data_IF_798590367102
#
_entry.id   IF_798590367102
#
_cell.length_a   1.000
_cell.length_b   1.000
_cell.length_c   1.000
_cell.angle_alpha   90.00
_cell.angle_beta   90.00
_cell.angle_gamma   90.00
#
_symmetry.space_group_name_H-M   'P 1'
#
loop_
_entity.id
_entity.type
_entity.pdbx_description
1 polymer ?
#
# COMPACT_ATOMS: atom_id res chain seq x y z
N UNK A 1 -0.82 -18.11 -4.85
CA UNK A 1 -1.12 -16.63 -5.13
C UNK A 1 -0.07 -15.80 -5.70
N UNK A 2 0.10 -15.53 -7.09
CA UNK A 2 1.21 -14.83 -7.72
C UNK A 2 0.96 -13.76 -7.10
N UNK A 3 2.32 -13.14 -6.74
CA UNK A 3 1.95 -11.23 -6.96
C UNK A 3 2.13 -10.71 -7.93
N UNK A 4 1.37 -10.34 -8.74
CA UNK A 4 1.37 -9.83 -9.78
C UNK A 4 1.23 -8.37 -9.81
N UNK A 5 1.98 -7.66 -9.45
CA UNK A 5 2.19 -6.09 -9.65
C UNK A 5 1.55 -6.14 -10.78
N UNK A 6 0.44 -4.73 -11.23
CA UNK A 6 0.28 -4.22 -12.24
C UNK A 6 1.41 -3.30 -12.95
N UNK A 7 1.49 -3.76 -13.99
CA UNK A 7 2.34 -3.33 -14.83
C UNK A 7 1.88 -1.82 -15.40
N UNK A 8 2.60 -0.82 -16.29
CA UNK A 8 1.99 0.96 -16.57
C UNK A 8 1.22 0.52 -17.19
N UNK A 9 1.75 -0.10 -18.23
CA UNK A 9 1.14 -0.64 -19.20
C UNK A 9 -0.52 -1.13 -19.35
N UNK A 10 -0.46 -2.40 -18.12
CA UNK A 10 -1.72 -2.63 -18.04
C UNK A 10 -2.49 -1.48 -16.80
N UNK A 11 -2.39 -0.70 -16.03
CA UNK A 11 -2.56 0.42 -16.06
C UNK A 11 -3.37 1.80 -16.63
N UNK A 12 -2.80 2.36 -17.51
CA UNK A 12 -2.95 3.31 -18.47
C UNK A 12 -4.39 2.06 -19.86
N UNK A 13 -4.18 0.89 -19.36
CA UNK A 13 -5.55 -0.16 -20.62
C UNK A 13 -6.73 0.07 -19.52
N UNK A 14 -6.42 0.20 -18.12
CA UNK A 14 -7.96 -0.03 -17.54
C UNK A 14 -8.96 1.59 -17.42
N UNK A 15 -10.01 0.89 -17.39
CA UNK A 15 -11.50 1.96 -17.06
C UNK A 15 -11.16 2.72 -15.60
N UNK A 16 -11.71 4.11 -15.68
CA UNK A 16 -11.78 4.68 -14.29
C UNK A 16 -12.27 3.92 -12.99
N UNK A 17 -13.27 3.13 -13.23
CA UNK A 17 -14.15 2.44 -12.22
C UNK A 17 -13.00 1.44 -12.18
N UNK A 18 -12.00 0.94 -12.57
CA UNK A 18 -11.16 -0.65 -12.91
C UNK A 18 -9.78 0.02 -12.16
N UNK A 19 -9.46 1.49 -12.35
CA UNK A 19 -8.23 2.15 -11.49
C UNK A 19 -8.96 2.35 -10.07
N UNK A 20 -10.05 2.94 -10.04
CA UNK A 20 -10.36 3.08 -8.40
C UNK A 20 -10.43 2.52 -7.49
N UNK A 21 -11.11 0.80 -7.78
CA UNK A 21 -10.94 -0.32 -7.47
C UNK A 21 -9.22 -1.26 -7.35
N UNK A 22 -8.45 -1.06 -8.14
CA UNK A 22 -7.19 -1.27 -8.21
C UNK A 22 -6.08 -0.79 -7.11
N UNK A 23 -6.25 0.54 -6.67
CA UNK A 23 -6.16 2.08 -6.06
C UNK A 23 -6.63 1.54 -4.49
N UNK A 24 -7.85 0.83 -4.27
CA UNK A 24 -8.35 0.62 -2.95
C UNK A 24 -7.61 -0.82 -2.94
N UNK A 25 -7.74 -1.78 -3.52
CA UNK A 25 -6.99 -3.06 -3.27
C UNK A 25 -5.78 -2.20 -2.75
N UNK A 26 -5.10 -1.86 -3.37
CA UNK A 26 -3.73 -1.56 -3.78
C UNK A 26 -3.24 -0.66 -2.17
N UNK A 27 -4.04 0.01 -1.37
CA UNK A 27 -3.75 0.30 -0.06
C UNK A 27 -4.51 -0.43 1.05
N UNK A 28 -5.30 -1.18 0.83
CA UNK A 28 -5.74 -2.83 1.34
C UNK A 28 -4.70 -3.71 1.66
N UNK A 29 -3.50 -4.09 0.66
CA UNK A 29 -2.39 -4.40 0.46
C UNK A 29 -1.19 -3.88 1.81
N UNK A 30 -1.12 -2.51 1.41
CA UNK A 30 -0.24 -1.49 1.77
C UNK A 30 -0.20 -1.76 3.78
N UNK A 31 -1.80 -1.41 4.11
CA UNK A 31 -2.51 -1.69 5.40
C UNK A 31 -1.95 -3.06 5.98
N UNK A 32 -2.07 -4.34 5.10
CA UNK A 32 -1.78 -5.43 5.34
C UNK A 32 -0.04 -6.10 5.85
N UNK A 33 0.27 -5.36 4.70
CA UNK A 33 1.84 -5.52 4.52
C UNK A 33 2.71 -4.79 6.02
N UNK A 34 2.05 -4.07 5.97
CA UNK A 34 2.32 -2.47 7.16
C UNK A 34 2.10 -3.12 8.91
N UNK A 35 0.89 -4.09 9.10
CA UNK A 35 0.28 -4.75 9.97
C UNK A 35 1.62 -6.07 10.38
N UNK A 36 2.14 -6.79 9.07
CA UNK A 36 2.64 -7.45 9.19
C UNK A 36 4.36 -7.84 9.49
N UNK A 37 4.90 -6.49 8.89
CA UNK A 37 5.83 -5.65 9.47
C UNK A 37 5.77 -5.43 10.73
N UNK A 38 5.02 -4.77 11.52
CA UNK A 38 5.06 -4.51 12.90
C UNK A 38 4.82 -5.78 13.95
N UNK A 39 4.33 -6.98 13.12
CA UNK A 39 4.31 -8.57 14.12
C UNK A 39 5.63 -9.00 13.52
N UNK A 40 6.55 -8.94 12.14
CA UNK A 40 8.18 -9.60 12.31
C UNK A 40 8.89 -8.46 12.97
N UNK A 41 8.38 -7.23 13.28
CA UNK A 41 9.43 -6.81 14.21
C UNK A 41 9.45 -6.82 15.50
N UNK A 42 8.62 -8.12 15.75
CA UNK A 42 8.20 -8.29 17.38
C UNK A 42 7.60 -6.91 18.24
N UNK A 43 6.61 -6.15 17.79
CA UNK A 43 6.11 -4.96 17.81
C UNK A 43 4.70 -5.22 18.44
N UNK A 44 4.27 -5.10 19.39
CA UNK A 44 3.12 -4.91 19.61
C UNK A 44 2.57 -3.30 19.76
N UNK A 45 1.75 -2.90 19.60
CA UNK A 45 0.96 -1.70 19.66
C UNK A 45 -0.42 -1.51 20.09
N UNK A 46 -0.42 -0.39 20.94
CA UNK A 46 -2.08 -0.35 21.80
C UNK A 46 -1.99 1.24 21.82
N UNK A 47 -3.44 1.29 21.59
CA UNK A 47 -4.17 2.35 21.79
C UNK A 47 -4.29 3.00 23.51
N UNK A 48 -3.34 3.85 23.83
CA UNK A 48 -3.75 4.61 24.93
C UNK A 48 -5.02 5.57 25.01
N UNK A 49 -5.45 5.95 26.58
CA UNK A 49 -6.51 7.13 26.84
C UNK A 49 -7.35 7.75 25.48
N UNK A 50 -8.37 7.43 25.57
CA UNK A 50 -9.30 8.20 24.27
C UNK A 50 -8.76 8.14 22.71
N UNK A 51 -8.03 6.67 22.67
CA UNK A 51 -7.51 6.70 20.83
C UNK A 51 -6.47 7.68 20.55
N UNK A 52 -6.31 9.12 21.47
CA UNK A 52 -5.31 9.98 20.88
C UNK A 52 -3.83 9.54 20.71
N UNK A 53 -3.29 8.86 21.18
CA UNK A 53 -1.89 8.00 21.48
C UNK A 53 -1.82 6.60 21.18
N UNK A 54 -0.66 6.87 20.68
CA UNK A 54 -0.12 5.08 20.08
C UNK A 54 1.04 4.56 20.99
N UNK A 55 1.30 3.20 21.74
CA UNK A 55 1.94 3.07 22.45
C UNK A 55 2.79 1.99 21.95
N UNK A 56 3.98 1.48 21.45
CA UNK A 56 4.36 0.36 20.58
C UNK A 56 5.64 -0.29 22.02
N UNK A 57 5.36 -1.43 22.15
CA UNK A 57 6.23 -2.13 23.09
C UNK A 57 7.07 -3.19 22.13
N UNK A 58 8.81 -3.46 22.43
CA UNK A 58 8.48 -4.83 22.07
C UNK A 58 8.53 -5.87 22.76
N UNK A 59 8.27 -7.17 21.94
CA UNK A 59 7.83 -8.27 22.85
C UNK A 59 8.18 -9.16 22.13
N UNK A 60 9.09 -9.42 21.05
CA UNK A 60 9.72 -10.40 20.80
C UNK A 60 10.95 -10.44 19.99
N UNK A 61 12.06 -11.19 19.88
CA UNK A 61 12.94 -10.84 19.26
C UNK A 61 12.36 -10.51 17.30
N UNK A 62 12.91 -9.33 16.29
CA UNK A 62 12.87 -9.23 15.01
C UNK A 62 13.15 -10.72 14.25
N UNK A 63 12.24 -10.81 13.36
CA UNK A 63 12.71 -11.35 12.39
C UNK A 63 13.01 -10.92 10.97
N UNK A 64 14.15 -10.74 11.60
CA UNK A 64 15.10 -9.56 10.17
C UNK A 64 14.91 -9.99 8.49
N UNK A 65 14.34 -11.53 8.25
CA UNK A 65 14.68 -12.20 6.88
C UNK A 65 13.20 -11.54 6.54
N UNK A 66 12.03 -12.05 7.12
CA UNK A 66 10.80 -11.60 6.60
C UNK A 66 10.72 -10.24 6.94
N UNK A 67 11.24 -9.31 7.55
CA UNK A 67 11.22 -7.94 7.63
C UNK A 67 11.66 -7.19 6.12
N UNK A 68 12.43 -8.19 5.93
CA UNK A 68 13.26 -7.20 4.62
C UNK A 68 12.36 -7.62 3.36
N UNK A 69 11.84 -8.75 3.44
CA UNK A 69 11.02 -9.00 2.30
C UNK A 69 9.37 -8.54 2.00
N UNK A 70 9.18 -7.95 3.39
CA UNK A 70 7.98 -7.33 3.37
C UNK A 70 8.28 -5.44 3.15
N UNK A 71 9.04 -5.75 3.21
CA UNK A 71 9.90 -4.11 2.85
C UNK A 71 9.99 -3.53 1.66
N UNK A 72 10.67 -4.90 0.77
CA UNK A 72 10.38 -4.73 -0.89
C UNK A 72 9.22 -4.95 -0.92
N UNK A 73 8.28 -5.56 -0.38
CA UNK A 73 6.82 -5.69 -0.91
C UNK A 73 6.23 -4.38 -0.62
N UNK A 74 6.15 -4.03 0.44
CA UNK A 74 6.09 -2.56 0.68
C UNK A 74 6.75 -1.30 -0.56
N UNK A 75 7.67 -1.46 -0.83
CA UNK A 75 8.11 -0.47 -1.96
C UNK A 75 7.31 -0.74 -3.22
N UNK A 76 7.12 -2.16 -3.96
CA UNK A 76 6.38 -2.30 -4.65
C UNK A 76 4.92 -1.99 -4.72
N UNK A 77 3.95 -2.16 -3.86
CA UNK A 77 3.02 -1.55 -3.49
C UNK A 77 2.93 0.14 -3.12
N UNK A 78 4.05 0.87 -3.03
CA UNK A 78 3.81 2.37 -3.50
C UNK A 78 4.57 2.70 -4.53
N UNK A 79 5.46 1.51 -5.35
CA UNK A 79 5.10 2.18 -7.09
C UNK A 79 4.12 1.89 -7.19
N UNK A 80 3.17 1.22 -7.00
CA UNK A 80 2.10 0.15 -8.10
C UNK A 80 0.50 1.57 -7.76
N UNK A 81 1.12 2.56 -6.42
CA UNK A 81 0.03 2.77 -5.76
C UNK A 81 0.27 4.30 -6.57
N UNK A 82 2.00 4.87 -6.63
CA UNK A 82 2.05 6.41 -7.36
C UNK A 82 1.54 5.95 -8.88
N UNK A 83 1.85 4.90 -9.66
CA UNK A 83 1.53 5.10 -11.10
C UNK A 83 -0.05 5.53 -11.28
N UNK A 84 -1.17 4.36 -10.61
CA UNK A 84 -2.07 4.54 -10.36
C UNK A 84 -2.59 6.43 -10.31
N UNK A 85 -2.40 6.24 -9.28
CA UNK A 85 -2.23 7.80 -9.19
C UNK A 85 -1.96 8.66 -10.00
N UNK A 86 -0.74 8.86 -10.83
CA UNK A 86 -0.58 9.52 -11.95
C UNK A 86 -1.83 9.39 -13.48
N UNK A 87 -1.76 7.82 -13.34
CA UNK A 87 -2.83 7.48 -14.33
C UNK A 87 -4.51 8.40 -14.36
N UNK A 88 -4.68 8.27 -12.70
CA UNK A 88 -5.85 8.97 -12.25
C UNK A 88 -6.00 10.40 -12.57
N UNK A 89 -4.63 11.24 -12.41
CA UNK A 89 -4.90 12.53 -12.27
C UNK A 89 -4.75 12.83 -14.03
N UNK A 90 -3.69 12.20 -14.91
CA UNK A 90 -3.60 12.37 -16.34
C UNK A 90 -5.03 12.29 -16.96
N UNK A 91 -5.85 11.29 -16.23
CA UNK A 91 -7.01 11.30 -16.78
C UNK A 91 -8.26 12.53 -16.55
N UNK A 92 -8.26 13.38 -15.28
CA UNK A 92 -8.81 13.75 -14.27
C UNK A 92 -8.11 15.33 -15.35
N UNK A 93 -7.08 15.33 -15.65
CA UNK A 93 -7.21 16.67 -16.62
C UNK A 93 -7.11 16.82 -17.88
N UNK A 94 -7.04 15.70 -18.58
CA UNK A 94 -7.54 15.17 -19.57
C UNK A 94 -9.25 15.72 -20.46
N UNK A 95 -10.20 14.97 -18.81
CA UNK A 95 -11.16 15.40 -19.02
C UNK A 95 -11.64 17.19 -18.96
N UNK A 96 -10.88 17.97 -17.76
CA UNK A 96 -10.83 19.13 -17.66
C UNK A 96 -10.55 20.14 -18.86
N UNK A 97 -9.30 19.30 -19.66
CA UNK A 97 -9.16 19.84 -21.48
C UNK A 97 -10.29 20.14 -22.08
N UNK A 98 -11.00 19.05 -21.78
CA UNK A 98 -12.36 18.50 -22.91
C UNK A 98 -13.24 19.51 -22.83
N UNK A 99 -13.73 20.23 -21.56
CA UNK A 99 -14.97 20.31 -21.09
C UNK A 99 -14.67 21.68 -21.33
#
# INVERSE_FOLDING_TARGET
MSDQHLTAEQITAMTGEQLLAAKTESAGRAKLNSASQRYAAGISTKRTRGGSKLRARKVAKTDWSRLRTLQEQERAIRTEITILDEEIKRRAHAEKERA
#
